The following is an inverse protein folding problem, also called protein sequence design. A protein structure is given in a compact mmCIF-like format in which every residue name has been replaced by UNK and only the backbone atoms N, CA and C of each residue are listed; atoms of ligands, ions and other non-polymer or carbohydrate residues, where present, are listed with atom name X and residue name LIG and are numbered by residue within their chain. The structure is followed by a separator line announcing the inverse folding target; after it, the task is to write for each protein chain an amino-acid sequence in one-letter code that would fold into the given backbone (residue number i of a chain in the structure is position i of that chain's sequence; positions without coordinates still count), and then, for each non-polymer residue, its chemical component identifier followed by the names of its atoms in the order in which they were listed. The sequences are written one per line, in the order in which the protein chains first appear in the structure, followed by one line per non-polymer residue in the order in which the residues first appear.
data_IF_545130744183
#
_entry.id   IF_545130744183
#
_cell.length_a   1.000
_cell.length_b   1.000
_cell.length_c   1.000
_cell.angle_alpha   90.00
_cell.angle_beta   90.00
_cell.angle_gamma   90.00
#
_symmetry.space_group_name_H-M   'P 1'
#
loop_
_entity.id
_entity.type
_entity.pdbx_description
1 polymer ?
#
# COMPACT_ATOMS: atom_id res chain seq x y z
N UNK A 1 -36.41 -8.80 35.54
CA UNK A 1 -35.05 -9.17 34.74
C UNK A 1 -34.82 -9.05 33.51
N UNK A 2 -35.73 -9.69 32.72
CA UNK A 2 -35.25 -10.25 31.31
C UNK A 2 -35.87 -8.68 30.19
N UNK A 3 -37.02 -8.14 30.75
CA UNK A 3 -37.27 -6.67 30.40
C UNK A 3 -36.18 -5.76 29.71
N UNK A 4 -35.44 -5.96 31.06
CA UNK A 4 -34.66 -4.53 31.33
C UNK A 4 -32.99 -4.87 30.29
N UNK A 5 -32.84 -6.44 30.20
CA UNK A 5 -31.58 -6.89 29.36
C UNK A 5 -32.55 -6.55 27.83
N UNK A 6 -33.53 -6.92 27.59
CA UNK A 6 -33.63 -6.84 26.15
C UNK A 6 -33.87 -5.34 25.90
N UNK A 7 -34.03 -3.99 27.15
CA UNK A 7 -33.84 -2.84 26.76
C UNK A 7 -32.71 -2.09 26.44
N UNK A 8 -31.47 -3.28 27.36
CA UNK A 8 -30.14 -2.72 27.38
C UNK A 8 -29.54 -3.26 25.50
N UNK A 9 -30.06 -4.44 25.25
CA UNK A 9 -29.90 -4.85 23.42
C UNK A 9 -30.22 -4.23 22.34
N UNK A 10 -31.52 -3.84 22.57
CA UNK A 10 -31.90 -2.41 21.97
C UNK A 10 -31.37 -1.08 21.42
N UNK A 11 -30.93 -0.98 22.84
CA UNK A 11 -29.76 0.46 22.88
C UNK A 11 -28.47 0.36 22.04
N UNK A 12 -28.06 -0.92 22.66
CA UNK A 12 -26.53 -1.21 21.55
C UNK A 12 -26.90 -1.41 20.65
N UNK A 13 -27.85 -1.89 20.11
CA UNK A 13 -27.64 -2.14 18.39
C UNK A 13 -28.58 -0.69 17.96
N UNK A 14 -28.77 0.20 18.66
CA UNK A 14 -29.53 1.14 17.88
C UNK A 14 -28.06 2.34 17.60
N UNK A 15 -27.60 2.09 18.81
CA UNK A 15 -26.42 3.04 18.75
C UNK A 15 -25.11 2.28 17.95
N UNK A 16 -25.23 1.49 17.97
CA UNK A 16 -24.29 0.63 16.40
C UNK A 16 -24.84 0.87 15.44
N UNK A 17 -26.22 0.82 15.00
CA UNK A 17 -26.77 1.01 13.82
C UNK A 17 -26.47 2.59 13.80
N UNK A 18 -26.49 3.63 14.49
CA UNK A 18 -26.64 5.02 14.78
C UNK A 18 -24.71 5.86 14.28
N UNK A 19 -23.78 4.69 14.99
CA UNK A 19 -22.66 4.77 14.13
C UNK A 19 -21.93 4.47 13.11
N UNK A 20 -23.24 3.25 12.62
CA UNK A 20 -22.61 2.96 10.95
C UNK A 20 -23.07 3.72 10.01
N UNK A 21 -24.69 4.43 10.44
CA UNK A 21 -25.24 4.71 9.34
C UNK A 21 -24.64 6.06 9.12
N UNK A 22 -24.46 6.82 10.07
CA UNK A 22 -24.68 8.01 10.44
C UNK A 22 -23.15 8.52 10.99
N UNK A 23 -21.81 7.86 11.01
CA UNK A 23 -20.66 8.28 11.36
C UNK A 23 -19.73 8.05 10.53
N UNK A 24 -20.15 9.35 9.15
CA UNK A 24 -19.32 9.95 8.37
C UNK A 24 -18.53 10.92 8.77
N UNK A 25 -17.59 11.43 7.57
CA UNK A 25 -16.79 12.50 8.00
C UNK A 25 -16.54 13.65 6.49
N UNK A 26 -16.22 14.70 6.36
CA UNK A 26 -15.84 14.99 5.40
C UNK A 26 -14.54 14.98 5.09
N UNK A 27 -13.93 14.85 3.78
CA UNK A 27 -12.99 14.35 2.65
C UNK A 27 -12.21 16.09 3.45
N UNK A 28 -10.71 15.86 4.14
CA UNK A 28 -9.89 16.83 4.34
C UNK A 28 -9.83 17.89 2.94
N UNK A 29 -9.47 19.38 2.87
CA UNK A 29 -9.07 19.87 1.97
C UNK A 29 -7.47 18.59 1.16
N UNK A 30 -6.93 19.35 0.13
CA UNK A 30 -6.20 18.45 -0.41
C UNK A 30 -4.67 19.15 -0.14
N UNK A 31 -3.66 17.91 0.63
CA UNK A 31 -2.42 18.19 0.58
C UNK A 31 -1.23 18.23 -0.28
N UNK A 32 -1.22 19.39 -0.15
CA UNK A 32 -0.61 20.05 -1.49
C UNK A 32 1.42 19.92 -1.31
N UNK A 33 1.60 18.79 -0.32
CA UNK A 33 3.00 18.30 -0.33
C UNK A 33 2.65 17.08 -1.14
N UNK A 34 1.84 16.37 -1.14
CA UNK A 34 1.73 15.24 -2.26
C UNK A 34 1.44 15.70 -3.61
N UNK A 35 1.08 16.67 -3.90
CA UNK A 35 0.63 16.84 -5.42
C UNK A 35 1.73 17.72 -5.91
N UNK A 36 2.19 18.62 -5.46
CA UNK A 36 3.36 19.91 -5.61
C UNK A 36 4.51 18.87 -6.53
N UNK A 37 5.27 17.76 -5.85
CA UNK A 37 6.07 16.68 -6.72
C UNK A 37 5.89 16.42 -7.79
N UNK A 38 4.55 16.50 -8.18
CA UNK A 38 4.01 15.40 -9.23
C UNK A 38 4.49 16.23 -10.55
N UNK A 39 4.23 17.82 -10.08
CA UNK A 39 4.14 18.84 -11.13
C UNK A 39 5.34 18.36 -11.92
N UNK A 40 6.45 18.65 -11.30
CA UNK A 40 7.56 18.54 -12.08
C UNK A 40 8.47 16.87 -12.43
N UNK A 41 7.19 16.27 -11.69
CA UNK A 41 8.09 14.71 -12.28
C UNK A 41 7.90 14.70 -14.14
N UNK A 42 9.03 13.46 -14.19
CA UNK A 42 9.43 13.18 -15.62
C UNK A 42 8.27 12.19 -15.60
N UNK A 43 6.99 12.79 -16.27
CA UNK A 43 6.12 11.53 -17.07
C UNK A 43 6.75 10.88 -18.31
N UNK A 44 7.23 11.54 -19.19
CA UNK A 44 7.26 11.01 -20.68
C UNK A 44 7.78 9.53 -20.56
N UNK A 45 7.50 8.80 -21.48
CA UNK A 45 7.40 7.52 -21.87
C UNK A 45 6.28 6.37 -20.93
N UNK A 46 5.71 7.24 -20.16
CA UNK A 46 4.58 6.78 -20.01
C UNK A 46 3.65 5.63 -20.58
N UNK A 47 4.14 4.46 -20.12
CA UNK A 47 3.33 2.70 -21.35
C UNK A 47 1.86 2.96 -21.07
N UNK A 48 1.04 2.13 -22.08
CA UNK A 48 -0.34 2.26 -21.62
C UNK A 48 -0.56 1.48 -21.42
N UNK A 49 -1.90 1.50 -20.11
CA UNK A 49 -2.11 0.40 -19.17
C UNK A 49 -2.20 -0.73 -19.93
N UNK A 50 -2.04 -1.96 -19.34
CA UNK A 50 -2.28 -3.32 -19.49
C UNK A 50 -3.51 -4.01 -18.74
N UNK A 51 -3.80 -4.85 -19.15
CA UNK A 51 -4.90 -5.71 -18.04
C UNK A 51 -4.67 -7.33 -18.13
N UNK A 52 -4.28 -7.39 -16.79
CA UNK A 52 -4.56 -9.50 -16.50
C UNK A 52 -5.95 -9.51 -15.91
N UNK A 53 -6.03 -10.71 -16.11
CA UNK A 53 -7.58 -11.43 -16.39
C UNK A 53 -7.18 -11.70 -14.79
N UNK A 54 -7.94 -11.88 -13.41
CA UNK A 54 -7.64 -12.28 -12.21
C UNK A 54 -8.89 -13.22 -12.48
N UNK A 55 -8.84 -14.02 -10.86
CA UNK A 55 -9.89 -14.99 -10.84
C UNK A 55 -11.32 -13.82 -10.34
N UNK A 56 -12.11 -14.54 -10.77
CA UNK A 56 -13.25 -14.05 -11.43
C UNK A 56 -13.49 -13.34 -12.35
N UNK A 57 -12.77 -13.49 -13.07
CA UNK A 57 -12.95 -12.38 -14.18
C UNK A 57 -12.31 -10.67 -14.47
N UNK A 58 -12.79 -10.19 -13.02
CA UNK A 58 -11.99 -8.49 -12.64
C UNK A 58 -10.63 -8.56 -13.67
N UNK A 59 -10.63 -7.37 -14.47
CA UNK A 59 -9.08 -6.86 -15.36
C UNK A 59 -8.70 -6.40 -13.81
N UNK A 60 -7.06 -6.85 -13.58
CA UNK A 60 -5.94 -5.82 -13.24
C UNK A 60 -5.66 -5.33 -13.83
N UNK A 61 -4.83 -4.26 -13.54
CA UNK A 61 -4.43 -3.01 -14.45
C UNK A 61 -3.16 -3.08 -14.04
N UNK A 62 -1.98 -3.11 -15.16
CA UNK A 62 -0.69 -2.30 -15.25
C UNK A 62 -0.25 -2.28 -16.27
N UNK A 63 1.42 -1.71 -15.70
CA UNK A 63 1.99 -0.78 -16.71
C UNK A 63 3.73 -1.19 -16.87
N UNK A 64 4.16 -1.52 -17.63
CA UNK A 64 5.47 -2.77 -17.52
C UNK A 64 6.40 -1.55 -18.62
N UNK A 65 7.28 -1.39 -17.83
CA UNK A 65 8.77 -0.50 -18.34
C UNK A 65 9.83 -1.37 -18.63
N UNK A 66 10.26 -1.70 -19.77
CA UNK A 66 10.97 -3.02 -19.89
C UNK A 66 12.70 -2.53 -19.44
N UNK A 67 13.19 -3.37 -19.12
CA UNK A 67 14.82 -3.04 -19.02
C UNK A 67 15.20 -2.44 -20.06
N UNK A 68 16.03 -1.14 -19.98
CA UNK A 68 16.66 -0.73 -21.10
C UNK A 68 18.12 -0.94 -21.84
N UNK A 69 18.58 -1.98 -21.09
CA UNK A 69 19.91 -2.16 -21.45
C UNK A 69 20.12 -3.57 -21.99
N UNK A 70 19.12 -4.41 -22.92
CA UNK A 70 19.68 -5.50 -23.06
C UNK A 70 18.39 -6.38 -22.20
N UNK A 71 19.57 -7.79 -21.98
CA UNK A 71 18.31 -8.99 -20.86
C UNK A 71 18.06 -8.22 -19.63
N UNK A 72 17.10 -8.46 -18.99
CA UNK A 72 16.45 -8.32 -17.60
C UNK A 72 17.70 -8.89 -16.87
N UNK A 73 18.21 -8.48 -15.89
CA UNK A 73 18.75 -9.01 -14.51
C UNK A 73 17.88 -9.13 -13.58
N UNK A 74 16.25 -8.57 -13.44
CA UNK A 74 15.67 -9.11 -12.69
C UNK A 74 14.32 -8.40 -12.53
N UNK A 75 13.12 -9.31 -12.19
CA UNK A 75 11.48 -9.01 -12.12
C UNK A 75 11.55 -8.14 -10.85
N UNK A 76 10.49 -6.51 -11.20
CA UNK A 76 10.43 -6.01 -10.21
C UNK A 76 8.60 -5.81 -10.48
N UNK A 77 7.77 -6.16 -9.07
CA UNK A 77 6.50 -5.82 -9.07
C UNK A 77 6.33 -4.55 -7.98
N UNK A 78 6.05 -3.47 -8.68
CA UNK A 78 6.16 -1.99 -8.18
C UNK A 78 4.66 -1.66 -7.63
N UNK A 79 4.71 -1.39 -6.29
CA UNK A 79 3.36 -1.41 -5.00
C UNK A 79 2.93 -0.02 -5.23
N UNK A 80 1.84 0.98 -5.18
CA UNK A 80 2.06 2.07 -4.85
C UNK A 80 1.49 2.50 -3.88
N UNK A 81 1.42 3.64 -3.18
CA UNK A 81 1.19 4.15 -1.85
C UNK A 81 -0.78 4.10 -1.95
N UNK A 82 -1.22 4.59 -0.70
CA UNK A 82 -2.63 4.75 -0.54
C UNK A 82 -2.95 5.60 -1.47
N UNK A 83 -4.38 5.47 -2.08
CA UNK A 83 -4.99 6.47 -3.18
C UNK A 83 -4.08 6.54 -5.11
N UNK A 84 -3.03 6.23 -4.78
CA UNK A 84 -2.29 6.11 -5.97
C UNK A 84 -2.70 5.29 -6.93
N UNK A 85 -1.60 5.01 -7.74
CA UNK A 85 -1.80 3.84 -9.05
C UNK A 85 -0.36 3.37 -9.41
N UNK A 86 -0.51 3.12 -10.58
CA UNK A 86 1.13 2.57 -11.12
C UNK A 86 1.27 3.82 -12.20
N UNK A 87 0.29 4.69 -12.31
CA UNK A 87 0.87 6.14 -13.10
C UNK A 87 1.82 6.81 -12.00
N UNK A 88 1.43 7.25 -10.48
CA UNK A 88 2.44 7.46 -9.39
C UNK A 88 4.10 6.82 -9.74
N UNK A 89 4.09 5.73 -9.91
CA UNK A 89 4.93 5.32 -9.54
C UNK A 89 6.14 4.97 -10.95
N UNK A 90 6.09 5.84 -12.26
CA UNK A 90 6.21 5.71 -13.01
C UNK A 90 7.91 6.09 -13.19
N UNK A 91 7.93 7.74 -12.46
CA UNK A 91 9.48 8.05 -12.40
C UNK A 91 10.16 6.82 -11.82
N UNK A 92 9.95 6.27 -10.99
CA UNK A 92 10.69 5.28 -10.24
C UNK A 92 10.88 4.01 -11.11
N UNK A 93 9.59 3.56 -11.81
CA UNK A 93 9.90 2.43 -12.76
C UNK A 93 10.85 3.18 -13.89
N UNK A 94 11.05 3.75 -14.39
CA UNK A 94 11.28 4.13 -15.57
C UNK A 94 13.25 4.49 -15.18
N UNK A 95 13.61 4.75 -14.04
CA UNK A 95 14.50 4.78 -13.36
C UNK A 95 15.31 3.25 -12.79
N UNK A 96 14.54 2.68 -12.48
CA UNK A 96 14.50 1.06 -12.18
C UNK A 96 14.56 0.12 -13.59
N UNK A 97 14.56 0.48 -14.52
CA UNK A 97 14.35 -0.24 -15.69
C UNK A 97 16.11 0.46 -16.75
N UNK A 98 16.59 1.91 -16.48
CA UNK A 98 18.35 1.82 -16.70
C UNK A 98 19.22 1.21 -16.09
N UNK A 99 18.46 0.70 -14.95
CA UNK A 99 19.39 -0.35 -14.00
C UNK A 99 19.18 -1.70 -14.32
N UNK A 100 18.66 -2.46 -15.97
CA UNK A 100 18.39 -3.29 -16.71
C UNK A 100 17.85 -4.59 -15.45
N UNK A 101 16.41 -3.76 -15.23
CA UNK A 101 15.38 -4.61 -14.22
C UNK A 101 14.06 -4.25 -15.29
N UNK A 102 13.20 -5.05 -15.53
CA UNK A 102 11.68 -4.93 -16.08
C UNK A 102 11.10 -5.10 -14.23
N UNK A 103 10.35 -3.96 -14.76
CA UNK A 103 9.11 -3.25 -13.93
C UNK A 103 7.64 -3.18 -14.10
N UNK A 104 6.83 -3.87 -13.16
CA UNK A 104 5.85 -4.16 -13.75
C UNK A 104 5.24 -3.23 -12.36
N UNK A 105 4.80 -2.09 -12.61
CA UNK A 105 3.83 -1.22 -11.83
C UNK A 105 2.24 -1.37 -11.62
N UNK A 106 2.26 -2.08 -10.61
CA UNK A 106 0.45 -2.43 -10.46
C UNK A 106 -0.34 -1.25 -10.12
N UNK A 107 -1.88 -1.30 -11.07
CA UNK A 107 -3.04 -0.85 -9.88
C UNK A 107 -3.88 -1.86 -9.27
N UNK A 108 -3.45 -1.85 -7.87
CA UNK A 108 -3.76 -2.47 -6.93
C UNK A 108 -5.29 -2.20 -6.90
N UNK A 109 -6.03 -3.46 -6.59
CA UNK A 109 -7.25 -3.68 -6.45
C UNK A 109 -8.15 -2.15 -5.21
N UNK A 110 -9.09 -1.94 -6.01
CA UNK A 110 -9.54 -0.81 -6.01
C UNK A 110 -8.94 0.92 -6.34
N UNK A 111 -8.16 0.53 -6.80
CA UNK A 111 -7.13 1.63 -7.49
C UNK A 111 -7.20 1.45 -8.89
N UNK A 112 -6.91 2.86 -9.65
CA UNK A 112 -6.68 2.91 -11.24
C UNK A 112 -7.74 2.44 -11.89
N UNK A 113 -7.49 1.02 -12.50
CA UNK A 113 -8.14 0.53 -13.43
C UNK A 113 -8.34 -1.19 -13.05
N UNK A 114 -8.00 -1.05 -11.78
CA UNK A 114 -8.24 -2.55 -11.16
C UNK A 114 -9.78 -2.42 -10.16
N UNK A 115 -10.38 -3.05 -10.57
CA UNK A 115 -11.88 -3.53 -10.34
C UNK A 115 -12.55 -2.28 -9.55
N UNK A 116 -13.82 -2.37 -8.87
CA UNK A 116 -14.65 -1.15 -8.49
C UNK A 116 -13.49 -0.57 -7.54
N UNK A 117 -13.54 1.00 -7.45
CA UNK A 117 -13.02 2.07 -7.06
C UNK A 117 -13.21 1.91 -5.75
N UNK A 118 -11.69 1.78 -4.74
CA UNK A 118 -12.03 2.07 -3.29
C UNK A 118 -12.38 1.20 -2.56
N UNK A 119 -12.66 -0.20 -2.97
CA UNK A 119 -13.43 -1.41 -2.60
C UNK A 119 -12.98 -2.78 -3.07
N UNK A 120 -12.82 -3.74 -2.01
CA UNK A 120 -12.55 -5.27 -2.33
C UNK A 120 -13.89 -5.87 -2.56
N UNK A 121 -14.38 -6.98 -3.19
CA UNK A 121 -15.42 -7.84 -3.07
C UNK A 121 -15.27 -9.05 -1.76
N UNK A 122 -13.87 -9.35 -1.56
CA UNK A 122 -13.87 -10.39 -0.30
C UNK A 122 -12.64 -9.97 0.13
N UNK A 123 -12.61 -10.44 1.51
CA UNK A 123 -11.38 -10.42 2.59
C UNK A 123 -9.68 -10.54 1.75
N UNK A 124 -9.58 -11.78 1.64
CA UNK A 124 -8.48 -12.20 0.93
C UNK A 124 -8.23 -11.86 -0.68
N UNK A 125 -8.80 -10.72 -1.31
CA UNK A 125 -9.10 -10.37 -2.33
C UNK A 125 -7.44 -10.09 -2.94
N UNK A 126 -6.79 -9.32 -1.89
CA UNK A 126 -5.48 -8.57 -2.45
C UNK A 126 -4.30 -9.78 -2.40
N UNK A 127 -4.52 -10.67 -1.36
CA UNK A 127 -3.68 -11.86 -1.21
C UNK A 127 -3.47 -12.76 -2.89
N UNK A 128 -4.89 -13.20 -3.32
CA UNK A 128 -5.28 -14.23 -4.12
C UNK A 128 -5.01 -13.35 -5.84
N UNK A 129 -5.27 -11.42 -5.78
CA UNK A 129 -4.24 -10.71 -6.84
C UNK A 129 -3.30 -10.59 -6.89
N UNK A 130 -2.33 -11.36 -5.70
CA UNK A 130 -0.93 -11.37 -5.87
C UNK A 130 -0.49 -12.55 -6.29
N UNK A 131 -1.11 -12.95 -5.86
CA UNK A 131 -1.19 -14.63 -6.55
C UNK A 131 -0.98 -14.45 -7.67
N UNK A 132 -2.23 -13.90 -8.57
CA UNK A 132 -2.49 -14.20 -10.28
C UNK A 132 -0.91 -13.52 -11.19
N UNK A 133 -0.55 -12.07 -10.35
CA UNK A 133 0.35 -11.40 -10.47
C UNK A 133 1.67 -11.63 -10.15
N UNK A 134 1.85 -12.52 -9.16
CA UNK A 134 3.32 -13.09 -9.13
C UNK A 134 3.43 -14.51 -10.33
N UNK A 135 2.05 -15.19 -10.35
CA UNK A 135 2.44 -16.03 -11.47
C UNK A 135 2.74 -15.80 -12.60
N UNK A 136 1.70 -14.79 -12.89
CA UNK A 136 1.93 -14.17 -14.64
C UNK A 136 3.59 -13.19 -14.79
N UNK A 137 4.30 -12.75 -13.85
CA UNK A 137 5.82 -12.24 -14.12
C UNK A 137 6.44 -13.33 -14.30
N UNK A 138 5.73 -14.19 -13.14
CA UNK A 138 6.94 -15.44 -13.21
C UNK A 138 7.06 -16.38 -14.64
N UNK A 139 5.50 -16.49 -15.04
CA UNK A 139 5.85 -17.14 -16.55
C UNK A 139 6.39 -16.62 -17.19
N UNK A 140 6.43 -14.54 -17.32
CA UNK A 140 6.81 -14.36 -18.57
C UNK A 140 8.69 -14.11 -18.64
N UNK A 141 8.79 -14.55 -17.19
CA UNK A 141 10.31 -14.49 -16.49
C UNK A 141 10.82 -15.58 -15.75
N UNK A 142 10.93 -16.77 -16.04
CA UNK A 142 11.29 -18.36 -15.61
C UNK A 142 11.88 -18.51 -14.64
N UNK A 143 13.27 -17.31 -15.01
CA UNK A 143 14.60 -17.53 -14.43
C UNK A 143 14.80 -16.23 -13.45
N UNK A 144 14.33 -15.42 -13.96
CA UNK A 144 14.38 -14.24 -13.10
C UNK A 144 14.26 -13.85 -11.78
N UNK A 145 15.26 -13.64 -10.81
CA UNK A 145 14.85 -13.16 -9.74
C UNK A 145 13.88 -12.44 -9.36
N UNK A 146 12.58 -12.32 -8.37
CA UNK A 146 11.42 -11.45 -8.53
C UNK A 146 11.33 -10.92 -6.93
N UNK A 147 11.12 -9.31 -7.08
CA UNK A 147 11.69 -8.42 -6.24
C UNK A 147 10.16 -7.74 -6.16
N UNK A 148 9.53 -7.97 -5.20
CA UNK A 148 8.31 -6.54 -4.41
C UNK A 148 9.28 -5.36 -4.65
N UNK A 149 8.42 -4.07 -4.53
CA UNK A 149 8.92 -2.74 -4.06
C UNK A 149 7.37 -2.35 -4.07
N UNK A 150 7.62 -1.87 -2.75
CA UNK A 150 6.08 -0.86 -2.12
C UNK A 150 6.46 -0.06 -1.47
N UNK A 151 5.54 0.96 -2.03
CA UNK A 151 5.76 2.54 -1.45
C UNK A 151 4.52 2.41 -0.64
N UNK A 152 4.53 2.97 0.69
CA UNK A 152 3.74 3.62 1.58
C UNK A 152 2.82 2.59 2.16
N UNK A 153 1.61 2.71 2.07
CA UNK A 153 0.51 1.77 2.03
C UNK A 153 0.91 0.42 1.49
N UNK A 154 1.52 0.33 0.43
CA UNK A 154 2.36 -0.82 -0.77
C UNK A 154 2.93 -0.97 -0.47
N UNK A 155 4.17 -0.41 0.56
CA UNK A 155 4.99 -1.20 1.34
C UNK A 155 4.57 -1.74 2.27
N UNK A 156 3.59 -1.24 2.87
CA UNK A 156 2.96 -2.07 4.10
C UNK A 156 2.13 -3.60 3.36
N UNK A 157 1.93 -3.82 2.18
CA UNK A 157 1.06 -4.45 1.44
C UNK A 157 1.99 -5.59 1.38
N UNK A 158 3.55 -5.09 0.48
CA UNK A 158 4.59 -6.01 0.56
C UNK A 158 5.28 -6.55 1.61
N UNK A 159 4.81 -6.11 2.63
CA UNK A 159 5.58 -6.79 4.05
C UNK A 159 4.54 -7.62 4.21
N UNK A 160 3.46 -7.57 4.32
CA UNK A 160 2.20 -8.51 4.50
C UNK A 160 2.33 -9.65 3.50
N UNK A 161 2.28 -9.54 2.54
CA UNK A 161 2.55 -10.37 0.99
C UNK A 161 4.33 -11.60 1.35
N UNK A 162 4.95 -11.29 1.77
CA UNK A 162 6.28 -11.84 2.24
C UNK A 162 6.08 -12.73 3.49
N UNK A 163 4.94 -12.38 4.15
CA UNK A 163 4.50 -13.23 5.33
C UNK A 163 3.65 -14.09 4.80
N UNK A 164 3.04 -14.11 3.74
CA UNK A 164 2.13 -15.31 2.93
C UNK A 164 3.05 -16.16 2.00
N UNK A 165 2.30 -16.98 1.93
CA UNK A 165 3.13 -18.37 1.23
C UNK A 165 3.90 -18.47 0.23
N UNK A 166 3.23 -16.78 -0.52
CA UNK A 166 3.68 -16.34 -2.09
C UNK A 166 5.15 -15.31 -1.67
N UNK A 167 5.41 -15.39 -0.22
CA UNK A 167 6.46 -14.49 -0.40
C UNK A 167 7.76 -15.65 -0.52
N UNK A 168 7.15 -16.57 -0.58
CA UNK A 168 8.98 -17.94 -0.82
C UNK A 168 9.14 -17.34 -2.53
N UNK A 169 8.18 -16.87 -3.14
CA UNK A 169 8.33 -16.55 -4.38
C UNK A 169 9.22 -15.37 -4.74
N UNK A 170 9.51 -14.29 -4.44
CA UNK A 170 10.80 -13.61 -4.12
C UNK A 170 12.01 -13.97 -3.26
N UNK A 171 12.35 -13.07 -4.24
CA UNK A 171 14.39 -13.16 -3.77
C UNK A 171 14.48 -12.52 -2.47
N UNK A 172 13.50 -11.24 -2.40
CA UNK A 172 13.86 -10.19 -1.54
C UNK A 172 12.30 -9.22 -1.60
N UNK A 173 12.39 -8.17 -0.96
CA UNK A 173 11.61 -7.27 -0.48
C UNK A 173 11.94 -5.83 -0.33
N UNK A 174 11.26 -5.14 -0.90
CA UNK A 174 11.82 -3.69 -0.45
C UNK A 174 10.65 -2.73 -0.28
N UNK A 175 10.86 -2.17 1.18
CA UNK A 175 9.86 -1.22 1.55
C UNK A 175 10.55 0.43 1.41
N UNK A 176 9.17 0.92 0.54
CA UNK A 176 9.37 2.12 0.36
C UNK A 176 8.78 3.03 1.71
N UNK A 177 9.70 3.76 2.54
CA UNK A 177 8.67 4.46 3.64
C UNK A 177 7.20 3.92 3.88
N UNK A 178 7.42 2.31 4.60
CA UNK A 178 6.26 1.13 4.60
C UNK A 178 5.09 2.02 5.88
N UNK A 179 3.89 2.07 5.23
CA UNK A 179 3.29 2.33 6.80
C UNK A 179 3.03 0.89 7.46
N UNK A 180 3.40 0.57 8.59
CA UNK A 180 3.41 -0.28 9.32
C UNK A 180 1.89 -0.63 10.39
N UNK A 181 1.30 0.49 10.32
CA UNK A 181 -0.03 0.45 11.14
C UNK A 181 -0.08 2.19 11.46
N UNK A 182 -1.65 2.29 11.65
CA UNK A 182 -2.22 3.86 12.25
C UNK A 182 -0.84 3.93 13.66
N UNK A 183 -1.04 2.72 14.51
CA UNK A 183 -0.34 3.06 15.81
C UNK A 183 0.97 2.58 15.75
N UNK A 184 1.59 2.22 14.38
CA UNK A 184 2.91 1.79 14.81
C UNK A 184 3.86 3.07 15.31
N UNK A 185 4.85 2.88 15.86
CA UNK A 185 5.99 3.84 16.45
C UNK A 185 6.50 4.51 15.63
N UNK A 186 6.57 4.45 14.30
CA UNK A 186 7.01 5.02 12.83
C UNK A 186 5.83 5.35 12.32
N UNK A 187 5.34 6.05 12.60
CA UNK A 187 3.79 6.34 12.15
C UNK A 187 4.04 8.22 12.83
N UNK A 188 3.48 9.61 12.11
CA UNK A 188 3.44 10.37 12.98
C UNK A 188 2.19 10.46 13.19
N UNK A 189 1.78 11.25 14.36
CA UNK A 189 0.14 11.44 14.72
C UNK A 189 -0.18 12.65 14.16
N UNK A 190 -1.55 12.50 13.69
CA UNK A 190 -2.22 13.84 13.03
C UNK A 190 -2.21 14.98 14.02
N UNK A 191 -2.00 15.04 14.95
CA UNK A 191 -1.35 16.34 15.41
C UNK A 191 -0.33 17.17 14.65
N UNK A 192 0.32 16.48 14.22
CA UNK A 192 1.50 16.76 13.83
C UNK A 192 2.17 17.35 12.28
N UNK A 193 0.95 17.15 11.73
CA UNK A 193 0.98 17.17 10.17
C UNK A 193 -0.73 17.59 9.63
N UNK A 194 -0.79 17.96 8.63
CA UNK A 194 -1.61 18.32 7.68
C UNK A 194 -2.76 16.93 7.68
N UNK A 195 -4.14 16.78 7.90
CA UNK A 195 -4.69 15.59 7.63
C UNK A 195 -4.76 14.56 5.64
N UNK A 196 -3.98 14.34 6.09
CA UNK A 196 -4.34 13.18 4.54
C UNK A 196 -6.16 12.48 4.30
N UNK A 197 -6.14 12.19 5.23
CA UNK A 197 -7.38 11.23 5.52
C UNK A 197 -8.57 11.78 6.64
N UNK A 198 -9.65 11.81 6.39
CA UNK A 198 -10.52 11.61 7.38
C UNK A 198 -10.89 10.28 7.47
N UNK A 199 -10.75 9.48 9.15
CA UNK A 199 -11.21 8.52 9.72
C UNK A 199 -12.37 8.37 9.45
N UNK A 200 -13.67 7.85 9.56
CA UNK A 200 -15.04 8.00 10.13
C UNK A 200 -15.02 6.75 11.14
N UNK A 201 -14.55 7.06 12.41
CA UNK A 201 -14.04 6.58 13.53
C UNK A 201 -15.29 6.26 14.35
N UNK A 202 -16.73 6.71 14.33
CA UNK A 202 -17.96 5.79 14.85
C UNK A 202 -18.05 4.53 14.11
N UNK A 203 -17.85 4.91 12.49
CA UNK A 203 -18.51 3.88 11.86
C UNK A 203 -17.34 2.45 11.59
N UNK A 204 -16.01 2.87 11.67
CA UNK A 204 -14.75 1.91 11.78
C UNK A 204 -15.01 0.90 12.64
N UNK A 205 -15.40 1.39 14.26
CA UNK A 205 -16.03 0.83 15.25
C UNK A 205 -17.02 0.06 15.65
N UNK A 206 -17.94 0.77 14.67
CA UNK A 206 -19.19 -0.10 14.45
C UNK A 206 -18.90 -1.14 13.93
N UNK A 207 -18.28 -1.04 12.60
CA UNK A 207 -17.82 -2.27 11.90
C UNK A 207 -17.38 -3.46 12.41
N UNK A 208 -16.43 -2.72 13.26
CA UNK A 208 -15.24 -3.57 14.15
C UNK A 208 -15.88 -4.54 14.72
N UNK A 209 -16.86 -3.96 15.53
CA UNK A 209 -17.83 -4.88 16.08
C UNK A 209 -18.75 -5.85 15.85
N UNK A 210 -19.43 -5.43 14.51
CA UNK A 210 -19.82 -6.11 13.95
C UNK A 210 -18.99 -7.51 13.19
N UNK A 211 -17.94 -7.34 12.61
CA UNK A 211 -16.91 -8.08 12.00
C UNK A 211 -16.27 -9.24 13.08
N UNK A 212 -16.48 -8.47 14.43
CA UNK A 212 -15.87 -9.77 15.94
C UNK A 212 -16.71 -10.64 16.03
N UNK A 213 -18.04 -10.41 15.78
CA UNK A 213 -19.30 -11.14 15.67
C UNK A 213 -19.88 -12.13 14.29
N UNK A 214 -18.70 -11.91 13.18
CA UNK A 214 -19.10 -12.56 11.96
C UNK A 214 -19.98 -12.26 10.89
N UNK A 215 -20.49 -10.67 11.51
CA UNK A 215 -21.16 -10.12 10.79
C UNK A 215 -20.24 -8.82 9.69
N UNK A 216 -20.14 -9.50 8.00
CA UNK A 216 -19.55 -8.73 7.57
C UNK A 216 -20.57 -8.37 6.42
N UNK A 217 -21.60 -8.09 6.16
CA UNK A 217 -22.64 -7.20 5.25
C UNK A 217 -22.48 -5.75 4.91
N UNK A 218 -21.69 -5.35 5.64
CA UNK A 218 -21.58 -3.91 5.59
C UNK A 218 -20.13 -3.50 5.55
N UNK A 219 -19.16 -4.56 5.71
CA UNK A 219 -17.71 -3.85 5.04
C UNK A 219 -17.55 -3.27 3.81
N UNK A 220 -17.95 -2.82 2.79
CA UNK A 220 -18.33 -2.37 1.76
C UNK A 220 -18.55 -1.01 2.00
N UNK A 221 -19.12 -0.23 3.43
CA UNK A 221 -19.14 1.39 3.16
C UNK A 221 -17.55 1.67 3.50
N UNK A 222 -18.30 3.29 2.98
CA UNK A 222 -16.96 3.68 3.04
C UNK A 222 -16.41 4.41 4.70
N UNK A 223 -15.16 4.20 4.66
CA UNK A 223 -14.55 4.37 6.24
C UNK A 223 -13.81 5.35 6.20
N UNK A 224 -12.76 5.35 5.14
CA UNK A 224 -11.69 6.79 4.76
C UNK A 224 -12.54 7.60 3.70
N UNK A 225 -12.17 8.96 4.04
CA UNK A 225 -12.14 9.76 2.74
C UNK A 225 -10.86 10.64 2.70
N UNK A 226 -10.05 10.45 1.51
CA UNK A 226 -8.89 11.16 1.62
C UNK A 226 -9.70 12.60 0.68
N UNK A 227 -8.67 13.96 0.85
CA UNK A 227 -8.77 14.97 0.57
C UNK A 227 -9.03 14.46 -1.51
N UNK A 228 -9.91 15.54 -2.17
CA UNK A 228 -10.19 15.50 -3.24
C UNK A 228 -9.02 16.17 -4.07
N UNK A 229 -8.53 15.50 -4.95
CA UNK A 229 -7.03 16.25 -5.75
C UNK A 229 -7.21 16.60 -7.15
N UNK A 230 -8.52 16.41 -7.38
CA UNK A 230 -9.21 16.85 -8.74
C UNK A 230 -8.46 15.83 -10.16
N UNK A 231 -8.25 14.37 -9.63
CA UNK A 231 -7.39 13.79 -10.16
C UNK A 231 -7.97 12.22 -10.28
N UNK A 232 -8.27 11.92 -11.60
CA UNK A 232 -9.39 11.11 -11.84
C UNK A 232 -8.96 9.47 -11.54
N UNK A 233 -7.24 9.58 -11.52
CA UNK A 233 -6.35 8.62 -11.59
C UNK A 233 -6.36 8.31 -9.86
N UNK A 234 -6.55 8.88 -8.84
CA UNK A 234 -6.74 8.63 -7.70
C UNK A 234 -8.06 8.40 -6.59
N UNK A 235 -8.13 7.42 -6.00
CA UNK A 235 -8.88 7.22 -5.24
C UNK A 235 -9.25 7.57 -4.01
N UNK A 236 -10.26 8.52 -4.23
CA UNK A 236 -10.49 9.16 -2.95
C UNK A 236 -11.25 8.73 -1.43
N UNK A 237 -11.88 7.81 -1.84
CA UNK A 237 -12.30 6.79 -0.72
C UNK A 237 -12.27 5.15 -0.70
N UNK A 238 -11.64 4.71 0.36
CA UNK A 238 -11.68 3.13 0.81
C UNK A 238 -13.21 2.94 1.77
N UNK A 239 -13.54 1.42 1.29
CA UNK A 239 -14.55 0.86 2.30
C UNK A 239 -13.84 0.70 3.50
N UNK A 240 -14.37 -0.01 4.44
CA UNK A 240 -13.92 -0.69 5.31
C UNK A 240 -13.13 -2.06 4.87
N UNK A 241 -13.15 -2.81 4.18
CA UNK A 241 -12.76 -3.56 3.66
C UNK A 241 -11.09 -3.46 3.36
N UNK A 242 -11.28 -2.40 1.87
CA UNK A 242 -9.72 -1.74 1.76
C UNK A 242 -9.26 -1.25 2.46
N UNK A 243 -9.77 -0.76 3.23
CA UNK A 243 -8.90 0.16 4.61
C UNK A 243 -8.19 -0.68 5.23
N UNK A 244 -9.08 -2.03 5.78
CA UNK A 244 -8.20 -3.19 6.65
C UNK A 244 -7.50 -4.34 6.03
N UNK A 245 -7.44 -4.04 4.01
CA UNK A 245 -6.40 -5.02 3.49
C UNK A 245 -5.36 -4.01 2.53
N UNK A 246 -5.44 -3.21 2.28
CA UNK A 246 -3.90 -2.44 1.82
C UNK A 246 -3.62 -2.00 2.61
N UNK A 247 -2.61 -2.72 3.24
CA UNK A 247 -1.24 -2.43 4.24
C UNK A 247 -1.40 -3.73 4.94
N UNK A 248 -0.22 -3.81 6.13
CA UNK A 248 -0.38 -4.75 7.25
C UNK A 248 -1.21 -4.24 7.79
N UNK A 249 -1.66 -4.83 8.64
CA UNK A 249 -2.34 -4.81 10.10
C UNK A 249 -1.60 -5.42 11.12
N UNK A 250 -0.96 -6.18 11.44
CA UNK A 250 0.00 -6.90 12.30
C UNK A 250 1.83 -6.76 12.13
N UNK A 251 2.41 -5.58 11.41
CA UNK A 251 3.86 -5.45 11.12
C UNK A 251 3.83 -6.55 11.66
N UNK A 252 4.32 -7.02 13.01
CA UNK A 252 5.11 -7.48 13.72
C UNK A 252 5.30 -9.22 13.82
N UNK A 253 4.03 -9.43 13.29
CA UNK A 253 3.64 -11.09 12.58
C UNK A 253 4.54 -11.14 11.51
N UNK A 254 3.81 -10.21 10.73
CA UNK A 254 4.53 -10.11 9.31
C UNK A 254 6.05 -10.10 8.97
N UNK A 255 6.56 -9.25 9.49
CA UNK A 255 7.99 -9.33 10.10
C UNK A 255 8.41 -10.69 10.42
N UNK A 256 8.02 -11.30 11.30
CA UNK A 256 8.70 -12.48 12.06
C UNK A 256 8.59 -13.45 10.84
N UNK A 257 7.09 -13.25 10.36
CA UNK A 257 6.90 -14.73 9.67
C UNK A 257 7.32 -14.56 7.46
N UNK A 258 8.14 -13.54 7.34
CA UNK A 258 8.88 -13.25 6.10
C UNK A 258 9.67 -13.85 5.73
N UNK A 259 9.28 -14.68 4.46
CA UNK A 259 9.77 -15.85 4.06
C UNK A 259 10.65 -15.13 2.76
N UNK A 260 11.00 -13.66 3.01
CA UNK A 260 11.97 -13.55 2.15
C UNK A 260 13.08 -12.57 2.85
N UNK A 261 14.29 -12.07 2.30
CA UNK A 261 14.77 -10.77 3.24
C UNK A 261 14.20 -9.67 3.13
N UNK A 262 13.67 -8.61 3.86
CA UNK A 262 13.04 -7.63 3.87
C UNK A 262 14.24 -6.35 3.65
N UNK A 263 14.36 -5.41 3.07
CA UNK A 263 14.99 -3.97 3.18
C UNK A 263 14.38 -2.91 3.20
N UNK A 264 14.56 -1.94 4.26
CA UNK A 264 13.91 -0.84 3.77
C UNK A 264 14.66 0.52 3.96
N UNK A 265 14.07 1.09 2.72
CA UNK A 265 14.60 2.75 2.21
C UNK A 265 13.73 3.73 2.86
N UNK A 266 14.09 5.08 3.52
CA UNK A 266 13.00 5.81 3.75
C UNK A 266 13.70 7.41 3.89
N UNK A 267 12.95 8.43 3.30
CA UNK A 267 13.31 9.82 3.96
C UNK A 267 13.22 10.62 4.61
N UNK A 268 14.35 11.30 5.26
CA UNK A 268 15.13 11.71 6.43
C UNK A 268 13.81 12.68 7.23
N UNK A 269 13.23 13.36 5.66
CA UNK A 269 12.43 14.35 6.27
C UNK A 269 11.10 13.95 5.66
N UNK A 270 10.68 12.78 5.78
CA UNK A 270 9.51 12.03 5.65
C UNK A 270 8.25 12.79 6.04
N UNK A 271 7.28 12.78 5.66
CA UNK A 271 6.12 14.05 6.29
C UNK A 271 5.19 13.47 7.41
N UNK A 272 5.30 11.32 6.69
CA UNK A 272 4.27 10.94 7.94
C UNK A 272 4.80 9.90 8.68
N UNK A 273 6.08 9.89 8.59
CA UNK A 273 7.03 8.87 9.00
C UNK A 273 8.05 9.69 9.73
N UNK A 274 8.43 8.70 11.08
CA UNK A 274 9.57 9.13 11.97
C UNK A 274 10.58 8.23 11.32
N UNK A 275 11.38 8.61 10.76
CA UNK A 275 12.46 8.08 9.61
C UNK A 275 13.51 7.22 10.52
N UNK A 276 13.99 7.79 12.00
CA UNK A 276 14.74 7.53 12.37
C UNK A 276 13.97 6.08 13.57
N UNK A 277 12.60 6.04 13.50
CA UNK A 277 11.86 4.93 14.46
C UNK A 277 11.68 3.33 13.11
N UNK A 278 12.40 4.08 12.30
CA UNK A 278 12.12 2.14 11.87
C UNK A 278 12.86 1.24 12.14
N UNK A 279 14.46 1.72 11.70
CA UNK A 279 15.65 0.60 12.53
C UNK A 279 14.82 -0.03 13.81
N UNK A 280 15.07 0.98 15.00
CA UNK A 280 14.66 -0.01 16.16
C UNK A 280 13.70 -0.58 16.22
N UNK A 281 12.45 -0.11 15.47
CA UNK A 281 10.81 -0.54 15.41
C UNK A 281 11.03 -2.32 15.16
N UNK A 282 11.92 -2.35 13.77
CA UNK A 282 11.63 -3.98 13.13
C UNK A 282 12.66 -4.55 13.76
N UNK A 283 13.97 -3.89 13.50
CA UNK A 283 15.15 -4.44 14.61
C UNK A 283 14.73 -5.40 15.53
N UNK A 284 13.76 -5.02 16.48
CA UNK A 284 13.50 -5.60 17.81
C UNK A 284 12.90 -7.12 17.42
N UNK A 285 12.51 -7.26 16.39
CA UNK A 285 11.84 -8.46 15.85
C UNK A 285 12.31 -9.02 15.02
N UNK A 286 13.43 -8.81 14.13
CA UNK A 286 14.20 -9.60 13.02
C UNK A 286 15.68 -8.31 12.31
N UNK A 287 16.10 -8.73 12.17
CA UNK A 287 17.49 -7.74 11.62
C UNK A 287 16.98 -7.06 10.45
N UNK A 288 16.71 -6.13 9.82
CA UNK A 288 16.28 -5.62 8.60
C UNK A 288 17.14 -4.35 8.25
N UNK A 289 17.85 -4.49 7.49
CA UNK A 289 18.55 -3.34 6.62
C UNK A 289 17.64 -1.75 6.66
N UNK A 290 17.94 -1.00 7.56
CA UNK A 290 17.04 0.03 7.04
C UNK A 290 17.85 1.79 6.32
N UNK A 291 17.86 2.29 5.04
CA UNK A 291 18.59 3.07 4.69
C UNK A 291 18.09 3.98 4.85
N UNK A 292 18.41 5.52 5.54
CA UNK A 292 17.79 6.69 5.64
C UNK A 292 18.66 7.61 4.85
N UNK A 293 18.08 8.32 3.70
CA UNK A 293 18.06 9.39 2.93
C UNK A 293 17.92 10.53 3.46
N UNK A 294 19.17 11.68 3.56
CA UNK A 294 19.38 13.26 4.06
C UNK A 294 18.22 13.69 2.88
N UNK A 295 17.38 14.93 3.65
CA UNK A 295 16.91 15.39 2.56
C UNK A 295 15.43 15.69 1.94
N UNK A 296 15.18 13.89 1.80
CA UNK A 296 14.00 13.51 0.94
C UNK A 296 13.30 13.46 1.93
N UNK A 297 11.95 14.06 1.55
CA UNK A 297 10.61 13.89 2.24
C UNK A 297 9.98 12.72 1.44
N UNK A 298 8.64 12.48 1.73
CA UNK A 298 7.40 10.91 1.70
C UNK A 298 7.91 10.75 0.13
N UNK A 299 6.90 11.99 -0.50
CA UNK A 299 6.95 11.53 -2.00
C UNK A 299 7.96 11.82 -2.95
N UNK A 300 9.14 12.93 -2.52
CA UNK A 300 10.08 12.45 -3.57
C UNK A 300 11.26 11.15 -3.27
N UNK A 301 10.55 10.37 -2.30
CA UNK A 301 11.53 9.42 -2.62
C UNK A 301 10.94 8.40 -3.57
N UNK A 302 10.15 8.60 -3.89
CA UNK A 302 9.67 7.62 -5.24
C UNK A 302 9.78 8.77 -6.79
N UNK A 303 10.39 9.79 -6.61
CA UNK A 303 10.37 11.21 -7.92
C UNK A 303 11.61 11.37 -8.01
N UNK A 304 12.51 11.25 -7.21
CA UNK A 304 13.76 12.17 -7.09
C UNK A 304 15.04 11.30 -7.49
N UNK A 305 16.07 11.54 -8.06
CA UNK A 305 16.95 10.95 -8.60
C UNK A 305 18.06 10.09 -7.34
N UNK A 306 18.05 10.98 -6.76
CA UNK A 306 18.93 10.83 -5.82
C UNK A 306 18.37 9.88 -4.70
N UNK A 307 16.88 9.39 -5.00
CA UNK A 307 16.51 7.68 -4.06
C UNK A 307 16.98 6.30 -4.80
N UNK A 308 16.97 7.02 -5.86
CA UNK A 308 17.73 5.23 -7.07
C UNK A 308 18.30 4.75 -6.58
N UNK A 309 20.14 5.18 -6.51
CA UNK A 309 20.90 4.67 -5.87
C UNK A 309 20.59 3.81 -4.55
N UNK A 310 19.97 3.86 -3.65
CA UNK A 310 19.83 3.90 -2.41
C UNK A 310 19.17 2.05 -2.80
N UNK A 311 18.22 3.10 -3.41
CA UNK A 311 16.59 1.65 -3.55
C UNK A 311 17.24 0.59 -4.32
N UNK A 312 18.25 0.71 -5.44
CA UNK A 312 18.79 -0.31 -6.33
C UNK A 312 19.81 -1.10 -5.78
N UNK A 313 20.54 -0.54 -4.73
CA UNK A 313 21.45 -1.41 -3.57
C UNK A 313 20.24 -1.91 -3.03
N UNK A 314 19.27 -1.51 -2.11
CA UNK A 314 18.35 -2.56 -1.45
C UNK A 314 17.56 -3.59 -2.47
N UNK A 315 17.27 -3.53 -3.48
CA UNK A 315 17.14 -4.25 -3.93
C UNK A 315 18.07 -5.93 -4.33
N UNK A 316 18.92 -5.57 -4.74
CA UNK A 316 20.52 -6.34 -4.69
C UNK A 316 20.62 -6.98 -3.99
N UNK A 317 20.90 -6.30 -2.93
CA UNK A 317 20.63 -6.67 -1.10
C UNK A 317 22.22 -6.67 -0.91
N UNK A 318 22.86 -5.23 -1.77
CA UNK A 318 24.02 -4.56 -1.54
C UNK A 318 23.93 -4.00 -0.15
N UNK A 319 24.55 -3.91 1.07
CA UNK A 319 24.71 -3.39 2.06
C UNK A 319 25.93 -2.27 2.11
#
# INVERSE_FOLDING_TARGET
MFAGFAIVILIVVAILGGAIAFGTGKAPEPMQALSRPFNNADMSGLPPPRTLKARGGVALTYRVVPAANGAPERAIILIHGATASSFSMHPLAKALATQNMTVYSLDIRGHGGSGRRGDLDYPSQLDDDMAEIVGFVKAQHPSLPLTPVGFSAGGGFSLHTAATPIGKSFERVVLLAPMLGYRAPTSKPPSDQAPLVTAFVPRIIGLLVLNSIGVHAFDHLQTLAFGDFNRPELTANYSFLLMRRFATSDYAGDVAKANAPLAVVVGANDNFFYANRFAPTLNAIKPIPVTVLPGLEHIPLILEPEAVPAIVKAIRGQT
#
